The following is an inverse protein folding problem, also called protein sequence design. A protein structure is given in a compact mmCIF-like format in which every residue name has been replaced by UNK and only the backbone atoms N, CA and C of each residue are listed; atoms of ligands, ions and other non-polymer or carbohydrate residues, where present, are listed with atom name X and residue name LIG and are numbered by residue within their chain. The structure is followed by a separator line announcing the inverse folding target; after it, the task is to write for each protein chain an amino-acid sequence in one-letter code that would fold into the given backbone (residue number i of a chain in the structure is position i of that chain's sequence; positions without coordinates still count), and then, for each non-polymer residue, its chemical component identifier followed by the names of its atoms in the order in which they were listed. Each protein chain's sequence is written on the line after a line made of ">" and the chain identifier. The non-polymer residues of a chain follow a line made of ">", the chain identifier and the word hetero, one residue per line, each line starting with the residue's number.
data_IF_171379675776
#
_entry.id   IF_171379675776
#
_cell.length_a   1.000
_cell.length_b   1.000
_cell.length_c   1.000
_cell.angle_alpha   90.00
_cell.angle_beta   90.00
_cell.angle_gamma   90.00
#
_symmetry.space_group_name_H-M   'P 1'
#
loop_
_entity.id
_entity.type
_entity.pdbx_description
1 polymer ?
#
# COMPACT_ATOMS: atom_id res chain seq x y z
N UNK A 1 20.29 1.88 -7.47
CA UNK A 1 18.92 1.57 -7.07
C UNK A 1 18.16 2.25 -7.70
N UNK A 2 16.91 2.45 -8.19
CA UNK A 2 15.89 3.23 -8.53
C UNK A 2 14.62 2.77 -8.21
N UNK A 3 13.65 3.70 -7.58
CA UNK A 3 12.50 3.57 -7.04
C UNK A 3 11.60 4.00 -8.74
N UNK A 4 10.21 3.02 -9.17
CA UNK A 4 9.79 4.00 -9.89
C UNK A 4 8.34 3.93 -8.72
N UNK A 5 7.65 5.59 -8.73
CA UNK A 5 6.38 5.64 -8.24
C UNK A 5 5.79 5.35 -9.20
N UNK A 6 4.23 4.65 -9.02
CA UNK A 6 3.72 4.81 -10.24
C UNK A 6 2.34 5.91 -10.23
N UNK A 7 2.66 7.13 -10.87
CA UNK A 7 1.80 7.82 -10.99
C UNK A 7 0.37 7.64 -11.98
N UNK A 8 -0.19 7.10 -10.84
CA UNK A 8 -1.81 6.30 -11.07
C UNK A 8 -2.96 8.15 -10.58
N UNK A 9 -2.44 8.74 -10.89
CA UNK A 9 -3.20 10.06 -10.51
C UNK A 9 -4.20 10.45 -8.85
N UNK A 10 -3.15 11.71 -8.71
CA UNK A 10 -3.03 11.73 -6.68
C UNK A 10 -2.38 13.27 -6.61
N UNK A 11 -2.57 13.25 -5.24
CA UNK A 11 -2.01 14.53 -4.82
C UNK A 11 -0.63 14.32 -4.07
N UNK A 12 -0.84 12.68 -3.35
CA UNK A 12 0.54 12.42 -2.61
C UNK A 12 1.72 11.83 -2.98
N UNK A 13 1.71 12.56 -4.46
CA UNK A 13 3.53 11.45 -5.05
C UNK A 13 4.60 12.12 -4.39
N UNK A 14 4.77 13.36 -4.23
CA UNK A 14 5.79 13.83 -3.82
C UNK A 14 6.30 13.50 -2.60
N UNK A 15 5.22 13.58 -1.41
CA UNK A 15 5.77 13.03 0.13
C UNK A 15 6.12 11.25 0.12
N UNK A 16 5.61 10.70 -0.56
CA UNK A 16 5.82 9.39 -0.94
C UNK A 16 7.46 9.33 -1.77
N UNK A 17 7.73 10.29 -2.56
CA UNK A 17 9.35 10.38 -3.56
C UNK A 17 10.04 11.11 -2.18
N UNK A 18 9.51 11.98 -1.44
CA UNK A 18 10.54 12.38 -0.54
C UNK A 18 10.93 11.47 0.80
N UNK A 19 10.01 10.68 0.77
CA UNK A 19 10.09 9.38 1.93
C UNK A 19 11.11 8.13 1.06
N UNK A 20 11.20 8.40 0.54
CA UNK A 20 12.00 7.16 -0.28
C UNK A 20 13.57 7.90 -0.53
N UNK A 21 13.62 9.03 -0.98
CA UNK A 21 14.77 9.59 -0.88
C UNK A 21 15.75 10.17 0.49
N UNK A 22 14.75 9.98 1.69
CA UNK A 22 15.60 9.90 2.98
C UNK A 22 16.46 8.80 2.82
N UNK A 23 16.04 7.45 1.82
CA UNK A 23 17.01 6.29 1.93
C UNK A 23 18.33 6.56 1.09
N UNK A 24 18.16 7.48 0.27
CA UNK A 24 19.43 8.00 -0.62
C UNK A 24 18.98 7.13 -1.78
N UNK A 25 17.73 6.44 -2.30
CA UNK A 25 17.38 5.99 -3.19
C UNK A 25 16.45 6.82 -4.28
N UNK A 26 16.95 7.21 -5.17
CA UNK A 26 16.50 7.74 -6.81
C UNK A 26 15.10 7.58 -6.86
N UNK A 27 14.25 8.27 -6.50
CA UNK A 27 12.46 8.19 -6.30
C UNK A 27 12.21 8.86 -8.21
N UNK A 28 11.63 7.89 -9.14
CA UNK A 28 10.61 8.90 -10.24
C UNK A 28 9.48 8.41 -10.38
N UNK A 29 8.93 9.59 -10.40
CA UNK A 29 7.24 9.55 -10.81
C UNK A 29 6.93 8.69 -11.67
N UNK A 30 6.19 8.11 -12.54
CA UNK A 30 6.06 7.89 -13.75
C UNK A 30 4.81 7.03 -13.85
N UNK A 31 4.47 6.80 -15.34
CA UNK A 31 3.80 5.99 -15.78
C UNK A 31 3.95 5.17 -16.92
N UNK A 32 5.37 5.62 -17.44
CA UNK A 32 6.18 4.97 -18.36
C UNK A 32 6.60 3.43 -17.69
N UNK A 33 5.55 2.44 -18.93
CA UNK A 33 6.05 0.98 -19.32
C UNK A 33 7.59 0.47 -18.86
N UNK A 34 8.21 1.38 -19.61
CA UNK A 34 10.12 0.44 -19.31
C UNK A 34 10.55 1.02 -17.81
N UNK A 35 10.03 2.31 -17.67
CA UNK A 35 10.54 2.53 -16.09
C UNK A 35 10.25 2.14 -15.12
N UNK A 36 8.96 1.73 -15.48
CA UNK A 36 8.26 0.85 -14.14
C UNK A 36 9.28 -0.61 -14.13
N UNK A 37 9.01 -1.23 -15.02
CA UNK A 37 9.55 -2.50 -15.63
C UNK A 37 11.25 -2.48 -15.18
N UNK A 38 12.05 -1.67 -15.26
CA UNK A 38 13.36 -1.65 -15.27
C UNK A 38 13.63 -0.96 -13.72
N UNK A 39 12.90 -0.18 -13.06
CA UNK A 39 12.71 -0.13 -11.73
C UNK A 39 13.58 -1.09 -10.96
N UNK A 40 14.04 -0.88 -9.87
CA UNK A 40 14.88 -1.75 -9.11
C UNK A 40 13.88 -2.20 -7.92
N UNK A 41 12.96 -1.43 -7.60
CA UNK A 41 11.55 -1.19 -6.83
C UNK A 41 10.47 -0.44 -7.65
N UNK A 42 9.20 -0.80 -7.14
CA UNK A 42 7.87 0.01 -7.66
C UNK A 42 7.16 0.36 -6.45
N UNK A 43 6.24 1.72 -6.50
CA UNK A 43 5.83 1.71 -5.62
C UNK A 43 4.34 2.20 -6.19
N UNK A 44 3.27 1.23 -5.55
CA UNK A 44 2.06 1.97 -6.10
C UNK A 44 1.53 2.73 -4.83
N UNK A 45 1.29 4.34 -4.95
CA UNK A 45 0.42 4.73 -4.16
C UNK A 45 -0.85 5.07 -3.99
N UNK A 46 -1.64 5.41 -3.50
CA UNK A 46 -2.69 5.34 -3.04
C UNK A 46 -3.38 6.27 -2.31
N UNK A 47 -4.12 7.47 -3.52
CA UNK A 47 -4.99 8.74 -3.14
C UNK A 47 -6.09 9.02 -3.85
N UNK A 48 -7.13 8.88 -3.74
CA UNK A 48 -8.47 8.77 -4.32
C UNK A 48 -8.98 7.61 -3.68
N UNK A 49 -10.17 6.62 -5.02
CA UNK A 49 -10.44 6.07 -5.17
C UNK A 49 -10.10 4.60 -5.82
N UNK A 50 -9.97 3.52 -5.25
CA UNK A 50 -9.94 2.25 -6.22
C UNK A 50 -9.95 2.30 -7.46
N UNK A 51 -11.40 2.92 -8.14
CA UNK A 51 -11.91 2.31 -9.00
C UNK A 51 -10.71 3.57 -10.66
N UNK A 52 -10.85 5.02 -10.08
CA UNK A 52 -9.96 5.76 -10.50
C UNK A 52 -8.72 5.50 -10.71
N UNK A 53 -7.89 4.59 -9.20
CA UNK A 53 -6.51 4.25 -9.24
C UNK A 53 -6.62 2.82 -10.67
N UNK A 54 -7.44 2.06 -11.04
CA UNK A 54 -7.54 0.65 -11.93
C UNK A 54 -7.75 1.58 -13.05
N UNK A 55 -8.93 2.95 -13.15
CA UNK A 55 -9.32 3.12 -14.12
C UNK A 55 -7.89 3.74 -14.98
N UNK A 56 -7.35 4.25 -14.24
CA UNK A 56 -5.71 4.78 -14.53
C UNK A 56 -4.70 4.14 -15.07
N UNK A 57 -4.21 3.11 -14.60
CA UNK A 57 -3.59 2.10 -14.64
C UNK A 57 -3.63 1.52 -16.09
N UNK A 58 -5.33 0.83 -16.47
CA UNK A 58 -5.75 0.41 -17.48
C UNK A 58 -5.80 1.38 -18.45
N UNK A 59 -5.82 2.90 -18.43
CA UNK A 59 -5.63 3.45 -19.49
C UNK A 59 -4.60 3.81 -20.21
N UNK A 60 -3.65 3.11 -19.52
CA UNK A 60 -1.94 3.34 -19.97
C UNK A 60 -1.43 2.05 -19.86
N UNK A 61 -2.23 1.00 -19.80
CA UNK A 61 -2.20 -0.61 -20.21
C UNK A 61 -0.62 -1.62 -19.27
N UNK A 62 -1.24 -0.41 -17.76
CA UNK A 62 0.14 -0.77 -16.78
C UNK A 62 -0.33 -2.07 -15.85
N UNK A 63 -1.56 -2.65 -16.03
CA UNK A 63 -2.01 -3.67 -15.40
C UNK A 63 -1.58 -5.10 -15.34
N UNK A 64 -0.88 -5.27 -16.40
CA UNK A 64 -0.25 -6.53 -16.49
C UNK A 64 1.08 -6.16 -16.54
N UNK A 65 1.23 -5.32 -16.90
CA UNK A 65 2.60 -4.64 -16.98
C UNK A 65 3.45 -5.07 -15.46
N UNK A 66 2.18 -4.36 -14.23
CA UNK A 66 2.79 -4.86 -12.92
C UNK A 66 2.49 -6.23 -12.71
N UNK A 67 1.60 -6.61 -12.75
CA UNK A 67 1.11 -8.28 -12.14
C UNK A 67 2.46 -9.08 -12.83
N UNK A 68 3.26 -8.88 -14.19
CA UNK A 68 4.16 -9.78 -14.29
C UNK A 68 5.89 -9.42 -13.82
N UNK A 69 5.24 -8.10 -12.95
CA UNK A 69 6.64 -7.60 -12.05
C UNK A 69 7.42 -8.78 -11.11
N UNK A 70 8.79 -9.00 -11.09
CA UNK A 70 9.61 -10.10 -10.13
C UNK A 70 9.95 -8.95 -8.86
N UNK A 71 10.92 -8.08 -9.29
CA UNK A 71 11.32 -7.30 -8.35
C UNK A 71 10.11 -6.44 -7.23
N UNK A 72 10.56 -6.26 -6.18
CA UNK A 72 9.36 -5.78 -5.05
C UNK A 72 8.54 -4.63 -5.37
N UNK A 73 7.51 -4.51 -4.77
CA UNK A 73 6.53 -3.67 -5.35
C UNK A 73 6.20 -3.57 -3.88
N UNK A 74 5.81 -2.57 -3.60
CA UNK A 74 4.54 -1.88 -2.61
C UNK A 74 3.17 -1.07 -3.03
N UNK A 75 2.28 -1.33 -2.38
CA UNK A 75 1.01 -0.73 -2.39
C UNK A 75 0.71 0.01 -0.76
N UNK A 76 0.77 1.29 -1.33
CA UNK A 76 0.50 2.08 -0.19
C UNK A 76 -1.21 2.48 0.03
N UNK A 77 -2.15 2.18 0.92
CA UNK A 77 -3.70 2.15 1.28
C UNK A 77 -4.14 1.56 0.15
N UNK A 78 -4.72 2.81 -0.79
CA UNK A 78 -5.44 1.91 -1.89
C UNK A 78 -3.95 1.64 -2.68
N UNK A 79 -3.06 1.63 -2.78
CA UNK A 79 -2.29 1.12 -3.83
C UNK A 79 -2.05 -1.16 -3.14
N UNK A 80 -2.51 -0.63 -2.25
CA UNK A 80 -2.60 -1.86 -1.01
C UNK A 80 -4.01 -2.58 -1.55
N UNK A 81 -5.02 -1.77 -1.80
CA UNK A 81 -6.39 -1.98 -2.14
C UNK A 81 -6.31 -3.02 -3.19
N UNK A 82 -6.03 -2.50 -4.31
CA UNK A 82 -5.91 -2.42 -6.15
C UNK A 82 -5.43 -3.93 -6.19
N UNK A 83 -4.33 -4.22 -4.94
CA UNK A 83 -3.72 -5.74 -5.17
C UNK A 83 -4.60 -7.22 -4.82
N UNK A 84 -6.02 -6.61 -4.43
CA UNK A 84 -6.85 -7.80 -3.81
C UNK A 84 -7.75 -7.78 -5.48
N UNK A 85 -9.01 -8.81 -5.34
CA UNK A 85 -9.83 -9.08 -6.27
C UNK A 85 -10.77 -8.17 -6.34
N UNK A 86 -11.00 -7.57 -5.45
CA UNK A 86 -12.15 -6.11 -5.16
C UNK A 86 -12.37 -5.73 -4.48
N UNK A 87 -12.66 -4.24 -4.15
CA UNK A 87 -13.15 -3.39 -3.50
C UNK A 87 -14.75 -3.04 -3.29
N UNK A 88 -15.54 -3.01 -1.90
CA UNK A 88 -16.35 -2.83 -1.91
C UNK A 88 -16.69 -1.35 -2.61
N UNK A 89 -15.24 -0.43 -2.81
CA UNK A 89 -15.53 0.82 -2.95
C UNK A 89 -15.85 1.21 -4.29
N UNK A 90 -16.85 1.71 -4.96
CA UNK A 90 -17.40 1.84 -5.60
C UNK A 90 -17.59 0.64 -6.50
N UNK A 91 -17.67 -0.63 -5.55
CA UNK A 91 -18.03 -2.11 -6.61
C UNK A 91 -17.08 -2.44 -7.49
N UNK A 92 -15.43 -1.77 -7.38
CA UNK A 92 -14.18 -2.12 -8.01
C UNK A 92 -14.03 -3.14 -8.36
N UNK A 93 -13.38 -4.02 -9.50
CA UNK A 93 -12.73 -5.18 -10.08
C UNK A 93 -10.74 -4.36 -10.05
N UNK A 94 -10.65 -5.63 -9.23
CA UNK A 94 -8.83 -5.17 -8.60
C UNK A 94 -8.11 -6.16 -9.24
N UNK A 95 -6.84 -6.24 -9.19
CA UNK A 95 -6.13 -6.72 -10.03
C UNK A 95 -5.40 -8.04 -9.60
N UNK A 96 -6.63 -8.54 -8.80
CA UNK A 96 -6.40 -9.66 -8.27
C UNK A 96 -5.04 -10.78 -8.06
N UNK A 97 -4.30 -10.24 -7.41
CA UNK A 97 -2.80 -10.73 -7.00
C UNK A 97 -2.97 -11.04 -5.81
N UNK A 98 -3.92 -10.66 -5.14
CA UNK A 98 -4.11 -11.35 -3.68
C UNK A 98 -5.33 -11.75 -3.48
N UNK A 99 -6.02 -12.81 -3.33
CA UNK A 99 -7.77 -13.35 -2.99
C UNK A 99 -7.93 -12.81 -1.91
N UNK A 100 -9.18 -12.28 -1.72
CA UNK A 100 -9.56 -11.61 -0.84
C UNK A 100 -10.43 -10.11 -1.69
N UNK A 101 -11.10 -9.74 -0.41
CA UNK A 101 -11.62 -8.78 -0.43
C UNK A 101 -11.40 -7.46 0.26
N UNK A 102 -11.57 -6.14 -0.19
CA UNK A 102 -11.59 -4.83 0.48
C UNK A 102 -12.56 -4.54 1.13
N UNK A 103 -13.38 -4.46 2.04
CA UNK A 103 -14.90 -3.98 2.75
C UNK A 103 -14.42 -2.70 3.42
N UNK A 104 -15.92 -1.87 3.50
CA UNK A 104 -15.81 -0.97 3.94
C UNK A 104 -16.01 -1.05 5.72
N UNK A 105 -15.58 -0.35 6.43
CA UNK A 105 -15.56 -0.07 7.92
C UNK A 105 -17.33 0.23 8.30
N UNK A 106 -17.98 -0.32 9.27
CA UNK A 106 -19.17 0.51 9.87
C UNK A 106 -18.96 1.10 10.49
N UNK A 107 -19.53 2.62 10.67
CA UNK A 107 -19.31 3.17 11.13
C UNK A 107 -20.39 3.22 12.62
N UNK A 108 -20.07 3.58 13.74
CA UNK A 108 -20.75 3.69 15.23
C UNK A 108 -20.59 5.01 15.49
N UNK A 109 -21.14 4.98 16.86
CA UNK A 109 -21.06 6.32 17.57
C UNK A 109 -19.83 6.20 18.10
N UNK A 110 -19.01 5.14 17.93
CA UNK A 110 -17.55 5.07 19.01
C UNK A 110 -16.40 5.32 17.72
N UNK A 111 -16.58 4.43 16.68
CA UNK A 111 -15.76 4.22 15.67
C UNK A 111 -15.86 5.50 14.10
N UNK A 112 -15.58 6.44 14.13
CA UNK A 112 -15.84 7.42 13.37
C UNK A 112 -15.46 6.62 11.96
N UNK A 113 -15.82 6.33 11.03
CA UNK A 113 -15.09 6.46 8.97
C UNK A 113 -15.13 7.56 8.15
N UNK A 114 -14.20 7.94 7.47
CA UNK A 114 -12.76 7.15 7.76
C UNK A 114 -11.71 7.37 9.23
N UNK A 115 -11.33 6.16 9.15
CA UNK A 115 -10.47 6.32 10.20
C UNK A 115 -9.22 7.14 9.65
N UNK A 116 -8.75 8.20 10.92
CA UNK A 116 -7.85 9.31 10.74
C UNK A 116 -7.44 9.45 11.46
N UNK A 117 -6.11 9.27 11.66
CA UNK A 117 -4.69 9.44 12.20
C UNK A 117 -4.18 8.31 12.88
N UNK A 118 -3.50 8.10 14.18
CA UNK A 118 -2.54 7.61 14.57
C UNK A 118 -2.83 6.29 15.01
N UNK A 119 -2.84 5.17 14.59
CA UNK A 119 -2.75 3.38 15.22
C UNK A 119 -1.72 2.73 15.21
N UNK A 120 -2.07 1.98 16.27
CA UNK A 120 -0.62 0.46 16.56
C UNK A 120 -1.10 -0.19 15.56
N UNK A 121 0.46 -0.61 15.20
CA UNK A 121 0.48 -1.74 14.35
C UNK A 121 1.26 -3.18 15.01
N UNK A 122 0.56 -4.09 15.38
CA UNK A 122 1.20 -5.19 15.65
C UNK A 122 2.12 -6.17 14.22
N UNK A 123 3.23 -6.98 14.31
CA UNK A 123 3.79 -7.52 13.12
C UNK A 123 3.38 -8.88 13.84
N UNK A 124 3.24 -9.91 12.86
CA UNK A 124 2.63 -11.04 13.54
C UNK A 124 4.44 -11.97 13.75
N UNK A 125 5.21 -11.67 12.41
CA UNK A 125 6.14 -12.41 12.60
C UNK A 125 7.80 -11.79 13.71
N UNK A 126 8.31 -12.67 14.28
CA UNK A 126 9.37 -12.30 15.21
C UNK A 126 10.70 -11.32 14.81
N UNK A 127 10.76 -11.30 13.75
CA UNK A 127 12.15 -11.04 12.36
C UNK A 127 11.12 -9.63 11.97
N UNK A 128 10.22 -9.03 12.85
CA UNK A 128 9.50 -7.93 11.79
C UNK A 128 8.96 -7.06 13.28
N UNK A 129 9.36 -7.99 14.38
CA UNK A 129 8.41 -6.98 15.52
C UNK A 129 9.39 -5.63 16.35
N UNK A 130 10.48 -5.06 15.44
CA UNK A 130 10.80 -3.99 15.73
C UNK A 130 10.21 -2.99 14.81
N UNK A 131 9.39 -3.67 13.67
CA UNK A 131 8.72 -2.73 13.54
C UNK A 131 7.02 -2.81 14.13
N UNK A 132 6.61 -3.15 15.03
CA UNK A 132 5.81 -2.41 15.90
C UNK A 132 5.63 -0.97 16.29
N UNK A 133 4.61 -0.52 15.99
CA UNK A 133 4.96 1.22 16.41
C UNK A 133 3.21 1.59 16.41
N UNK A 134 3.01 2.89 16.15
CA UNK A 134 2.07 4.04 15.53
C UNK A 134 1.85 3.91 14.67
N UNK A 135 1.33 3.96 13.25
CA UNK A 135 1.36 4.78 12.20
C UNK A 135 0.18 5.19 11.67
N UNK A 136 0.15 6.19 11.00
CA UNK A 136 -0.84 7.23 10.39
C UNK A 136 -1.29 6.39 9.15
N UNK A 137 -3.14 6.72 9.58
CA UNK A 137 -4.11 6.06 8.52
C UNK A 137 -5.12 6.52 8.42
N UNK A 138 -5.84 6.69 6.80
CA UNK A 138 -6.54 8.10 6.87
C UNK A 138 -7.09 6.67 5.15
N UNK A 139 -8.33 6.04 6.01
CA UNK A 139 -9.19 4.80 5.29
C UNK A 139 -9.98 4.40 5.58
N UNK A 140 -11.36 4.59 4.83
CA UNK A 140 -12.93 3.92 5.08
C UNK A 140 -12.85 2.19 4.65
N UNK A 141 -11.67 1.84 4.19
CA UNK A 141 -12.03 0.59 3.47
C UNK A 141 -10.73 -0.23 4.21
N UNK A 142 -10.76 -1.54 4.46
CA UNK A 142 -9.98 -2.32 4.89
C UNK A 142 -10.12 -3.81 4.32
N UNK A 143 -8.70 -4.50 4.21
CA UNK A 143 -8.60 -6.04 4.11
C UNK A 143 -9.19 -6.65 5.36
N UNK A 144 -10.30 -8.09 5.21
CA UNK A 144 -9.79 -8.47 6.81
C UNK A 144 -8.69 -9.10 6.78
N UNK A 145 -8.35 -10.18 8.13
CA UNK A 145 -7.32 -10.77 8.33
C UNK A 145 -7.54 -12.03 7.39
N UNK A 146 -6.00 -12.49 6.63
CA UNK A 146 -6.30 -13.69 5.68
C UNK A 146 -4.53 -14.48 6.03
N UNK A 147 -3.82 -15.04 5.17
CA UNK A 147 -2.71 -15.96 5.37
C UNK A 147 -1.97 -14.98 4.55
N UNK A 148 -2.07 -14.45 3.96
CA UNK A 148 -1.09 -13.15 3.56
C UNK A 148 -0.63 -12.04 4.70
N UNK A 149 -1.22 -12.02 5.42
CA UNK A 149 -1.89 -11.08 6.62
C UNK A 149 0.20 -10.61 7.22
N UNK A 150 0.85 -9.70 7.15
CA UNK A 150 1.70 -9.97 8.15
C UNK A 150 2.09 -8.62 9.12
N UNK A 151 1.01 -7.83 9.41
CA UNK A 151 0.68 -7.04 10.39
C UNK A 151 -0.82 -6.47 10.31
N UNK A 152 -1.25 -6.46 11.84
CA UNK A 152 -2.74 -6.09 11.66
C UNK A 152 -2.82 -4.62 12.70
N UNK A 153 -3.78 -3.94 12.60
CA UNK A 153 -4.33 -2.86 13.39
C UNK A 153 -5.70 -3.22 13.58
N UNK A 154 -6.39 -2.33 14.77
CA UNK A 154 -7.92 -2.59 15.25
C UNK A 154 -8.51 -0.78 15.18
N UNK A 155 -9.73 -1.31 14.77
CA UNK A 155 -10.96 -0.04 13.90
C UNK A 155 -12.06 -0.68 14.42
N UNK A 156 -12.95 -0.36 14.77
CA UNK A 156 -13.86 -1.43 15.15
C UNK A 156 -13.96 -2.89 14.69
N UNK A 157 -13.30 -3.44 14.39
CA UNK A 157 -12.85 -4.91 14.08
C UNK A 157 -11.43 -4.90 13.57
N UNK A 158 -10.89 -5.79 14.21
CA UNK A 158 -9.09 -6.14 13.63
C UNK A 158 -9.22 -6.01 12.23
N UNK A 159 -8.38 -5.91 11.56
CA UNK A 159 -7.58 -6.00 10.19
C UNK A 159 -6.10 -5.57 9.65
N UNK A 160 -6.06 -6.18 8.61
CA UNK A 160 -4.43 -6.39 8.13
C UNK A 160 -4.34 -4.77 7.84
N UNK A 161 -3.46 -4.58 8.24
CA UNK A 161 -2.57 -3.22 8.29
C UNK A 161 -1.26 -3.76 7.26
N UNK A 162 -0.52 -4.72 7.42
CA UNK A 162 -0.10 -5.20 6.56
C UNK A 162 0.23 -6.72 5.77
N UNK A 163 0.21 -6.66 4.38
CA UNK A 163 0.35 -7.74 3.52
C UNK A 163 1.24 -8.49 3.17
N UNK A 164 2.09 -9.46 2.58
CA UNK A 164 3.03 -9.68 1.40
C UNK A 164 2.41 -11.30 1.29
N UNK A 165 2.56 -11.21 -0.44
CA UNK A 165 2.78 -12.11 -1.40
C UNK A 165 3.96 -12.28 -2.42
N UNK A 166 5.02 -13.07 -2.57
CA UNK A 166 5.88 -12.95 -3.07
C UNK A 166 6.61 -11.75 -2.93
N UNK A 167 7.10 -11.20 -4.27
CA UNK A 167 7.17 -10.01 -4.29
C UNK A 167 6.56 -8.78 -3.99
N UNK A 168 5.15 -8.73 -3.73
CA UNK A 168 4.24 -7.41 -3.66
C UNK A 168 4.02 -7.86 -1.82
N UNK A 169 4.60 -6.43 -1.53
CA UNK A 169 4.25 -5.97 -0.31
C UNK A 169 3.09 -5.21 -0.01
N UNK A 170 1.83 -5.13 0.66
CA UNK A 170 0.78 -3.99 0.66
C UNK A 170 1.12 -3.33 2.30
N UNK A 171 0.73 -2.05 2.66
CA UNK A 171 0.63 -1.65 3.99
C UNK A 171 -1.03 -0.52 3.87
N UNK A 172 -1.42 -0.58 4.78
CA UNK A 172 -2.93 0.23 4.55
C UNK A 172 -2.41 1.46 5.36
N UNK A 173 -1.22 1.83 6.45
CA UNK A 173 -0.89 3.19 6.35
C UNK A 173 0.07 3.90 5.55
N UNK A 174 0.20 5.10 6.14
CA UNK A 174 0.53 5.63 5.33
C UNK A 174 1.74 5.43 5.69
N UNK A 175 3.43 5.33 5.32
CA UNK A 175 4.73 5.63 5.86
C UNK A 175 5.10 6.97 5.53
N UNK A 176 4.36 7.32 4.39
CA UNK A 176 5.09 8.67 4.25
C UNK A 176 4.31 9.85 5.01
N UNK A 177 3.69 9.44 5.74
CA UNK A 177 3.20 10.25 7.32
C UNK A 177 3.41 9.69 8.50
N UNK A 178 3.85 8.45 8.39
CA UNK A 178 4.22 7.87 9.46
C UNK A 178 5.80 8.10 10.46
N UNK A 179 6.46 9.10 9.74
CA UNK A 179 7.37 9.44 10.95
C UNK A 179 9.05 8.39 10.79
N UNK A 180 9.09 8.28 11.95
CA UNK A 180 10.40 7.25 12.53
C UNK A 180 9.61 5.65 11.87
N UNK A 181 8.36 5.14 12.27
CA UNK A 181 8.03 4.11 12.24
C UNK A 181 7.92 4.21 10.71
N UNK A 182 7.49 5.23 10.04
CA UNK A 182 7.18 4.66 8.55
C UNK A 182 8.68 4.62 7.78
N UNK A 183 9.87 5.42 8.12
CA UNK A 183 10.85 5.35 7.75
C UNK A 183 11.67 3.91 7.76
N UNK A 184 10.90 3.01 9.14
CA UNK A 184 11.43 1.57 9.44
C UNK A 184 11.09 0.87 8.20
N UNK A 185 9.65 1.45 8.39
CA UNK A 185 9.14 0.21 7.23
C UNK A 185 9.08 0.18 5.82
N UNK A 186 10.11 1.21 5.51
CA UNK A 186 10.31 1.63 3.75
C UNK A 186 11.45 1.12 3.73
N UNK A 187 12.89 1.14 4.86
CA UNK A 187 13.86 0.38 4.96
C UNK A 187 13.70 -0.87 4.94
N UNK A 188 12.68 -1.86 5.39
CA UNK A 188 12.33 -2.91 5.86
C UNK A 188 11.97 -3.28 4.51
N UNK A 189 11.17 -2.58 3.23
CA UNK A 189 10.98 -2.92 2.24
C UNK A 189 12.26 -3.07 1.06
N UNK A 190 12.94 -2.02 1.38
CA UNK A 190 14.46 -1.91 0.29
C UNK A 190 15.18 -2.84 0.62
N UNK A 191 15.19 -3.65 1.63
CA UNK A 191 16.75 -4.20 2.45
C UNK A 191 16.31 -6.03 2.39
N UNK A 192 14.41 -6.03 2.64
CA UNK A 192 14.28 -7.56 3.19
C UNK A 192 13.32 -8.08 1.98
N UNK A 193 13.23 -7.24 1.32
CA UNK A 193 12.35 -7.71 -0.28
C UNK A 193 13.59 -7.72 -1.76
#
# INVERSE_FOLDING_TARGET
>A
MTVAIVDCGGENLRSVQRAVEIHKIKAVITNDKAKVSNASFVILPGVGSAQNVMQSLESRNLIETIKSLTQPVLGICIGMHILFDRSEEQDTECMKIISGNVKKFNSDKRFKVPQMGWNKVTFLKEQTKDLDDYYYFANSYYSQIINQTIATAEHSVPFTAAIQKNNFLGCQFHPEKSSFAGRKFLEYFFNKL
#
